data_IF_054171912739
#
_entry.id   IF_054171912739
#
_cell.length_a   1.000
_cell.length_b   1.000
_cell.length_c   1.000
_cell.angle_alpha   90.00
_cell.angle_beta   90.00
_cell.angle_gamma   90.00
#
_symmetry.space_group_name_H-M   'P 1'
#
loop_
_entity.id
_entity.type
_entity.pdbx_description
1 polymer ?
#
# COMPACT_ATOMS: atom_id res chain seq x y z
N UNK A 1 -3.21 4.89 41.43
CA UNK A 1 -3.85 3.39 41.10
C UNK A 1 -5.17 3.99 39.50
N UNK A 2 -4.76 3.42 38.48
CA UNK A 2 -5.51 3.41 37.36
C UNK A 2 -4.58 4.01 36.19
N UNK A 3 -4.15 2.84 35.31
CA UNK A 3 -3.29 2.62 33.90
C UNK A 3 -4.71 2.54 33.70
N UNK A 4 -4.28 3.77 32.44
CA UNK A 4 -5.25 3.94 31.56
C UNK A 4 -4.80 3.17 30.56
N UNK A 5 -6.29 2.06 30.02
CA UNK A 5 -6.17 0.73 28.86
C UNK A 5 -5.89 1.17 27.37
N UNK A 6 -4.83 2.65 27.25
CA UNK A 6 -4.72 2.44 25.74
C UNK A 6 -3.38 2.43 25.94
N UNK A 7 -2.48 1.77 26.79
CA UNK A 7 -0.91 1.61 26.39
C UNK A 7 -1.01 0.05 25.20
N UNK A 8 -2.30 -0.64 25.42
CA UNK A 8 -2.55 -2.12 24.87
C UNK A 8 -2.97 -1.72 23.39
N UNK A 9 -3.36 -0.88 23.32
CA UNK A 9 -3.29 -0.52 21.52
C UNK A 9 -2.65 0.22 20.90
N UNK A 10 -1.80 0.84 21.16
CA UNK A 10 -0.27 1.70 20.83
C UNK A 10 0.57 0.82 20.85
N UNK A 11 0.91 -0.48 21.57
CA UNK A 11 1.97 -1.82 21.54
C UNK A 11 1.26 -2.74 20.30
N UNK A 12 0.16 -2.57 20.33
CA UNK A 12 -0.09 -3.97 19.63
C UNK A 12 -0.72 -3.66 18.15
N UNK A 13 -0.12 -3.69 16.88
CA UNK A 13 -0.41 -3.97 15.67
C UNK A 13 -1.17 -2.80 14.94
N UNK A 14 -1.65 -1.77 16.42
CA UNK A 14 -2.17 -0.37 15.51
C UNK A 14 -1.60 0.86 14.85
N UNK A 15 -1.35 1.81 14.83
CA UNK A 15 -0.26 2.63 14.23
C UNK A 15 1.02 2.16 14.13
N UNK A 16 1.24 1.83 12.83
CA UNK A 16 3.21 1.56 12.30
C UNK A 16 3.34 2.72 11.59
N UNK A 17 4.07 3.18 12.47
CA UNK A 17 4.91 4.65 12.32
C UNK A 17 5.96 3.99 12.16
N UNK A 18 6.68 4.28 11.02
CA UNK A 18 7.83 3.96 10.02
C UNK A 18 8.79 4.94 10.49
N UNK A 19 9.04 5.38 11.32
CA UNK A 19 10.36 6.89 11.61
C UNK A 19 11.88 6.37 11.46
N UNK A 20 12.00 6.66 10.55
CA UNK A 20 13.53 6.54 9.96
C UNK A 20 14.50 7.71 10.49
N UNK A 21 14.11 8.82 11.28
CA UNK A 21 14.70 10.06 12.15
C UNK A 21 15.16 9.95 13.24
N UNK A 22 15.17 8.71 14.22
CA UNK A 22 15.24 9.01 15.78
C UNK A 22 16.73 9.82 15.85
N UNK A 23 17.60 9.56 15.01
CA UNK A 23 19.02 10.41 15.18
C UNK A 23 19.03 11.94 14.68
N UNK A 24 17.80 12.37 13.91
CA UNK A 24 17.68 13.72 13.46
C UNK A 24 16.48 14.50 13.99
N UNK A 25 15.52 13.91 14.66
CA UNK A 25 14.41 14.86 15.19
C UNK A 25 14.20 13.69 16.59
N UNK A 26 14.21 14.79 17.66
CA UNK A 26 13.87 14.48 19.22
C UNK A 26 12.68 14.05 19.16
N UNK A 27 11.89 13.02 19.39
CA UNK A 27 10.74 13.18 19.35
C UNK A 27 9.96 13.83 20.97
N UNK A 28 9.46 14.16 20.62
CA UNK A 28 8.13 14.50 21.62
C UNK A 28 7.84 13.82 22.69
N UNK A 29 8.07 14.15 23.83
CA UNK A 29 7.26 13.27 25.04
C UNK A 29 6.01 13.84 25.44
N UNK A 30 5.41 12.77 25.22
CA UNK A 30 3.95 13.17 26.08
C UNK A 30 3.35 12.48 27.28
N UNK A 31 2.90 13.39 28.44
CA UNK A 31 2.43 13.17 29.50
C UNK A 31 1.06 13.02 29.85
N UNK A 32 0.29 13.53 28.41
CA UNK A 32 -1.00 13.44 28.70
C UNK A 32 -1.59 13.67 26.87
N UNK A 33 -2.92 13.30 26.62
CA UNK A 33 -3.37 13.67 25.85
C UNK A 33 -3.87 15.11 25.48
N UNK A 34 -3.72 16.18 26.55
CA UNK A 34 -4.38 17.42 26.58
C UNK A 34 -2.68 18.16 25.50
N UNK A 35 -1.51 17.95 25.52
CA UNK A 35 -0.84 18.74 24.96
C UNK A 35 -0.57 18.18 23.82
N UNK A 36 -1.22 16.87 23.41
CA UNK A 36 -1.46 16.01 22.03
C UNK A 36 -2.42 17.00 21.35
N UNK A 37 -3.43 16.81 21.96
CA UNK A 37 -4.32 17.69 21.02
C UNK A 37 -4.51 19.20 20.92
N UNK A 38 -3.40 19.90 22.08
CA UNK A 38 -3.26 21.15 22.12
C UNK A 38 -2.08 21.55 20.51
N UNK A 39 -1.47 20.51 20.69
CA UNK A 39 0.15 20.40 19.17
C UNK A 39 -0.98 20.25 18.06
N UNK A 40 -1.57 19.14 17.67
CA UNK A 40 -2.63 18.83 16.60
C UNK A 40 -3.15 20.65 16.57
N UNK A 41 -4.19 21.44 17.13
CA UNK A 41 -4.83 22.40 16.88
C UNK A 41 -3.92 23.48 16.35
N UNK A 42 -2.69 23.93 17.45
CA UNK A 42 -1.58 24.74 16.43
C UNK A 42 -0.94 23.77 15.00
N UNK A 43 -1.06 22.79 14.80
CA UNK A 43 -0.23 22.36 14.03
C UNK A 43 -1.46 22.80 12.51
N UNK A 44 -2.43 22.42 13.19
CA UNK A 44 -3.86 22.87 11.49
C UNK A 44 -3.34 24.28 11.65
N UNK A 45 -3.36 25.39 12.70
CA UNK A 45 -3.34 26.84 12.31
C UNK A 45 -2.17 27.27 11.54
N UNK A 46 -1.11 26.67 12.08
CA UNK A 46 0.28 26.56 10.93
C UNK A 46 0.14 25.98 9.68
N UNK A 47 -0.12 24.92 9.49
CA UNK A 47 -0.55 24.43 8.15
C UNK A 47 -1.43 25.40 7.26
N UNK A 48 -2.67 26.46 7.93
CA UNK A 48 -3.64 27.15 6.90
C UNK A 48 -2.74 28.39 6.72
N UNK A 49 -1.65 28.81 7.23
CA UNK A 49 -0.35 30.04 7.09
C UNK A 49 0.30 29.66 6.33
N UNK A 50 0.63 28.51 5.46
CA UNK A 50 1.27 28.29 4.47
C UNK A 50 0.46 28.29 2.88
N UNK A 51 0.89 28.73 1.75
CA UNK A 51 0.57 29.23 0.27
C UNK A 51 -0.04 27.40 -0.18
N UNK A 52 -1.00 28.38 -0.57
CA UNK A 52 -1.90 26.96 -1.61
C UNK A 52 -0.99 25.82 -2.11
N UNK A 53 -1.13 25.07 -1.83
CA UNK A 53 -0.31 24.02 -2.50
C UNK A 53 0.09 22.31 -2.40
N UNK A 54 0.34 21.45 -3.01
CA UNK A 54 0.47 20.29 -2.25
C UNK A 54 1.10 20.36 -0.82
N UNK A 55 2.14 20.95 -0.41
CA UNK A 55 2.88 20.64 0.77
C UNK A 55 1.63 21.18 1.48
N UNK A 56 0.66 22.11 2.00
CA UNK A 56 -0.17 22.43 2.39
C UNK A 56 -1.42 21.47 2.66
N UNK A 57 -1.84 21.01 1.52
CA UNK A 57 -2.59 19.86 1.42
C UNK A 57 -2.50 18.36 1.83
N UNK A 58 -0.98 18.71 1.67
CA UNK A 58 -1.01 16.94 3.05
C UNK A 58 -0.50 17.47 4.58
N UNK A 59 -0.52 18.56 4.76
CA UNK A 59 -0.58 18.93 6.07
C UNK A 59 -1.68 19.01 6.70
N UNK A 60 -2.17 19.45 6.01
CA UNK A 60 -4.13 19.81 6.55
C UNK A 60 -5.08 18.13 6.61
N UNK A 61 -4.23 17.33 5.83
CA UNK A 61 -4.13 16.02 5.39
C UNK A 61 -4.03 15.07 6.42
N UNK A 62 -3.02 15.73 7.21
CA UNK A 62 -1.85 14.32 7.79
C UNK A 62 -2.46 14.65 9.55
N UNK A 63 -2.79 16.31 9.54
CA UNK A 63 -3.32 16.95 10.58
C UNK A 63 -4.93 16.28 11.13
N UNK A 64 -5.61 16.00 10.20
CA UNK A 64 -6.76 15.42 10.43
C UNK A 64 -6.83 13.78 10.92
N UNK A 65 -6.08 13.52 10.04
CA UNK A 65 -5.33 11.98 9.98
C UNK A 65 -5.18 11.66 11.44
N UNK A 66 -4.25 12.36 12.22
CA UNK A 66 -3.80 12.42 13.44
C UNK A 66 -4.88 12.54 14.31
N UNK A 67 -5.65 13.13 14.20
CA UNK A 67 -6.84 13.34 14.94
C UNK A 67 -7.97 11.91 15.10
N UNK A 68 -8.10 11.88 14.13
CA UNK A 68 -9.09 10.60 14.08
C UNK A 68 -8.38 9.21 14.50
N UNK A 69 -6.61 9.19 14.42
CA UNK A 69 -5.87 8.29 15.49
C UNK A 69 -5.67 8.68 16.88
N UNK A 70 -5.50 9.73 17.07
CA UNK A 70 -5.52 10.24 18.50
C UNK A 70 -7.18 9.49 19.34
N UNK A 71 -8.40 10.60 18.41
CA UNK A 71 -9.64 9.79 19.09
C UNK A 71 -9.99 8.74 19.13
N UNK A 72 -9.33 7.30 18.50
CA UNK A 72 -9.24 5.95 18.09
C UNK A 72 -8.49 5.85 19.36
N UNK A 73 -7.32 6.25 19.92
CA UNK A 73 -6.66 6.25 21.55
C UNK A 73 -6.93 6.48 22.60
N UNK A 74 -7.58 7.47 22.26
CA UNK A 74 -8.17 7.95 23.61
C UNK A 74 -9.23 7.04 23.73
N UNK A 75 -9.85 6.33 23.20
CA UNK A 75 -11.41 5.05 23.34
C UNK A 75 -12.15 5.61 22.52
N UNK A 76 -12.11 6.56 21.29
CA UNK A 76 -13.21 6.70 20.45
C UNK A 76 -13.30 5.56 19.60
N UNK A 77 -14.61 5.85 18.97
CA UNK A 77 -14.90 4.54 18.15
C UNK A 77 -15.16 5.18 17.00
N UNK A 78 -14.64 6.29 15.62
CA UNK A 78 -15.26 6.74 14.77
C UNK A 78 -15.51 5.57 13.92
N UNK A 79 -16.67 5.62 12.76
CA UNK A 79 -17.22 4.73 11.92
C UNK A 79 -16.16 4.48 11.16
N UNK A 80 -16.30 3.36 10.23
CA UNK A 80 -15.51 2.64 9.15
C UNK A 80 -15.02 3.75 8.03
N UNK A 81 -16.09 4.12 8.03
CA UNK A 81 -16.32 5.39 6.76
C UNK A 81 -15.62 6.76 7.26
N UNK A 82 -15.60 6.67 8.53
CA UNK A 82 -14.45 8.03 8.96
C UNK A 82 -13.05 7.61 9.13
N UNK A 83 -12.88 6.49 9.58
CA UNK A 83 -11.28 6.19 9.42
C UNK A 83 -11.04 5.61 7.83
N UNK A 84 -11.40 5.17 6.83
CA UNK A 84 -11.14 5.34 5.64
C UNK A 84 -10.89 6.61 4.64
N UNK A 85 -11.97 7.74 5.24
CA UNK A 85 -11.82 9.28 4.21
C UNK A 85 -10.77 9.69 5.04
N UNK A 86 -10.92 9.89 6.35
CA UNK A 86 -9.84 10.93 6.95
C UNK A 86 -9.17 10.52 8.19
N UNK A 87 -8.60 9.41 8.15
CA UNK A 87 -7.63 8.23 8.88
C UNK A 87 -6.70 8.07 7.45
N UNK A 88 -7.13 7.32 6.52
CA UNK A 88 -6.15 6.66 5.59
C UNK A 88 -6.48 7.36 4.32
N UNK A 89 -7.63 8.89 3.88
CA UNK A 89 -7.26 9.35 2.70
C UNK A 89 -7.64 8.93 1.80
N UNK A 90 -8.62 7.73 1.86
CA UNK A 90 -9.20 7.31 0.55
C UNK A 90 -10.91 7.29 0.42
N UNK A 91 -11.39 7.54 -1.01
CA UNK A 91 -12.89 7.32 -1.45
C UNK A 91 -13.72 6.67 0.14
N UNK A 92 -14.69 7.13 0.36
CA UNK A 92 -15.66 6.25 1.07
C UNK A 92 -16.39 5.17 -0.26
N UNK A 93 -17.13 4.16 0.20
CA UNK A 93 -17.77 3.37 -1.02
C UNK A 93 -17.14 2.30 -1.52
N UNK A 94 -18.32 1.79 -2.13
CA UNK A 94 -17.48 0.20 -2.80
C UNK A 94 -16.98 0.89 -3.88
N UNK A 95 -16.55 0.17 -4.62
CA UNK A 95 -15.47 0.81 -6.27
C UNK A 95 -16.80 0.38 -7.23
N UNK A 96 -16.81 1.00 -8.10
CA UNK A 96 -17.77 0.84 -9.51
C UNK A 96 -17.61 -0.18 -9.82
N UNK A 97 -18.46 -1.27 -10.37
CA UNK A 97 -18.83 -2.32 -10.11
C UNK A 97 -18.33 -2.54 -11.87
N UNK A 98 -18.65 -1.28 -12.50
CA UNK A 98 -17.83 -1.90 -14.07
C UNK A 98 -16.88 -1.56 -14.37
N UNK A 99 -15.99 -0.68 -13.10
CA UNK A 99 -14.32 -0.92 -13.38
C UNK A 99 -14.01 -2.23 -12.99
N UNK A 100 -14.49 -3.04 -12.67
CA UNK A 100 -14.02 -4.40 -12.34
C UNK A 100 -14.30 -5.60 -12.97
N UNK A 101 -15.83 -5.25 -13.60
CA UNK A 101 -15.80 -5.77 -14.71
C UNK A 101 -15.37 -5.50 -16.47
N UNK A 102 -15.07 -3.80 -16.08
CA UNK A 102 -14.19 -3.98 -17.25
C UNK A 102 -12.60 -4.56 -17.35
N UNK A 103 -12.02 -4.81 -15.87
CA UNK A 103 -10.81 -5.50 -15.92
C UNK A 103 -11.02 -6.89 -15.84
N UNK A 104 -12.05 -7.16 -15.73
CA UNK A 104 -12.68 -8.80 -16.40
C UNK A 104 -12.49 -9.24 -17.54
N UNK A 105 -12.86 -8.34 -17.99
CA UNK A 105 -13.14 -8.48 -20.03
C UNK A 105 -11.77 -8.22 -20.26
N UNK A 106 -10.93 -7.20 -19.89
CA UNK A 106 -9.72 -7.37 -20.52
C UNK A 106 -8.48 -8.86 -19.78
N UNK A 107 -9.17 -9.10 -18.71
CA UNK A 107 -8.35 -10.53 -18.02
C UNK A 107 -8.49 -11.60 -19.01
N UNK A 108 -10.30 -11.28 -19.36
CA UNK A 108 -10.48 -12.48 -20.02
C UNK A 108 -10.01 -12.88 -21.31
N UNK A 109 -9.73 -11.57 -22.06
CA UNK A 109 -9.15 -11.22 -23.23
C UNK A 109 -7.36 -11.74 -23.40
N UNK A 110 -7.14 -11.88 -22.31
CA UNK A 110 -5.50 -11.93 -21.87
C UNK A 110 -5.34 -13.63 -21.73
N UNK A 111 -6.57 -14.23 -21.27
CA UNK A 111 -6.07 -15.81 -20.68
C UNK A 111 -6.56 -16.39 -22.28
N UNK A 112 -7.14 -15.97 -23.04
CA UNK A 112 -8.01 -16.50 -24.23
C UNK A 112 -6.15 -16.33 -25.18
N UNK A 113 -6.21 -15.47 -25.21
CA UNK A 113 -4.79 -15.22 -25.94
C UNK A 113 -3.50 -16.03 -25.41
N UNK A 114 -3.71 -16.39 -24.54
CA UNK A 114 -2.80 -17.28 -23.63
C UNK A 114 -2.65 -18.85 -23.99
N UNK A 115 -3.71 -19.40 -24.30
CA UNK A 115 -4.75 -20.81 -24.12
C UNK A 115 -5.20 -20.59 -23.16
N UNK A 116 -5.67 -20.39 -22.57
CA UNK A 116 -6.83 -20.46 -21.68
C UNK A 116 -7.94 -19.66 -22.09
N UNK A 117 -9.19 -20.53 -22.74
CA UNK A 117 -9.74 -20.49 -24.23
C UNK A 117 -11.08 -20.93 -23.16
N UNK A 118 -11.06 -22.14 -22.42
CA UNK A 118 -12.47 -23.03 -22.06
C UNK A 118 -13.26 -23.14 -20.22
N UNK A 119 -13.85 -22.88 -20.44
CA UNK A 119 -14.51 -22.71 -19.05
C UNK A 119 -15.27 -21.46 -18.58
N UNK A 120 -15.97 -20.81 -17.30
CA UNK A 120 -15.71 -19.64 -17.01
C UNK A 120 -14.24 -18.86 -16.20
N UNK A 121 -14.59 -17.70 -16.33
CA UNK A 121 -12.99 -16.79 -16.06
C UNK A 121 -12.53 -17.33 -14.54
N UNK A 122 -13.64 -17.66 -13.97
CA UNK A 122 -12.52 -18.31 -12.14
C UNK A 122 -11.73 -19.94 -12.92
N UNK A 123 -12.23 -20.51 -13.88
CA UNK A 123 -11.69 -21.90 -13.93
C UNK A 123 -10.45 -21.42 -14.96
N UNK A 124 -10.43 -20.48 -15.44
CA UNK A 124 -9.52 -20.19 -16.59
C UNK A 124 -8.29 -19.50 -15.72
N UNK A 125 -8.68 -18.47 -14.47
CA UNK A 125 -7.56 -17.77 -13.57
C UNK A 125 -6.90 -18.72 -13.05
N UNK A 126 -7.59 -19.80 -12.49
CA UNK A 126 -6.90 -20.65 -11.62
C UNK A 126 -6.43 -22.02 -12.35
N UNK A 127 -6.58 -22.26 -13.64
CA UNK A 127 -6.03 -22.97 -14.09
C UNK A 127 -4.79 -22.36 -14.75
N UNK A 128 -4.37 -21.33 -15.14
CA UNK A 128 -3.33 -20.60 -15.21
C UNK A 128 -2.50 -20.82 -13.75
N UNK A 129 -3.10 -19.76 -12.86
CA UNK A 129 -2.29 -20.08 -11.82
C UNK A 129 -1.58 -20.81 -11.57
N UNK A 130 -2.38 -21.99 -11.56
CA UNK A 130 -2.04 -23.85 -10.84
C UNK A 130 -0.51 -24.23 -12.08
N UNK A 131 -1.10 -24.02 -13.37
CA UNK A 131 -0.02 -24.18 -14.18
C UNK A 131 1.50 -23.36 -14.35
N UNK A 132 1.29 -22.24 -13.85
CA UNK A 132 2.23 -21.23 -13.60
C UNK A 132 3.08 -21.18 -11.89
N UNK A 133 2.07 -22.14 -10.96
CA UNK A 133 2.91 -21.61 -9.48
C UNK A 133 4.01 -22.43 -9.67
N UNK A 134 4.92 -21.93 -8.73
CA UNK A 134 6.34 -21.97 -8.28
C UNK A 134 6.07 -22.78 -7.00
N UNK A 135 7.13 -23.94 -7.53
CA UNK A 135 6.94 -25.14 -6.41
C UNK A 135 7.01 -24.26 -4.72
N UNK A 136 7.16 -24.64 -3.93
CA UNK A 136 7.34 -24.10 -2.59
C UNK A 136 8.53 -24.00 -2.27
N UNK A 137 9.34 -25.05 -2.51
CA UNK A 137 11.43 -25.18 -1.73
C UNK A 137 11.45 -24.40 -2.99
N UNK A 138 10.96 -23.98 -4.31
CA UNK A 138 11.78 -23.03 -5.48
C UNK A 138 11.28 -21.55 -5.01
N UNK A 139 10.79 -20.74 -3.99
CA UNK A 139 10.18 -19.82 -4.22
C UNK A 139 11.44 -18.79 -3.48
N UNK A 140 12.00 -19.68 -2.92
CA UNK A 140 13.53 -18.74 -2.20
C UNK A 140 14.69 -18.04 -3.82
N UNK A 141 14.80 -19.14 -4.26
CA UNK A 141 15.32 -18.75 -5.55
C UNK A 141 15.01 -18.46 -6.59
N UNK A 142 13.60 -18.50 -6.93
CA UNK A 142 13.06 -17.40 -7.52
C UNK A 142 12.89 -15.82 -7.57
N UNK A 143 12.66 -15.78 -5.48
CA UNK A 143 12.99 -14.70 -5.05
C UNK A 143 14.11 -13.99 -5.20
N UNK A 144 15.42 -14.49 -5.21
CA UNK A 144 16.42 -14.12 -5.43
C UNK A 144 16.72 -13.24 -6.56
N UNK A 145 16.53 -14.56 -7.81
CA UNK A 145 16.78 -13.86 -8.95
C UNK A 145 15.76 -12.49 -9.13
N UNK A 146 14.60 -12.37 -8.79
CA UNK A 146 13.63 -11.53 -9.18
C UNK A 146 14.25 -9.93 -8.76
N UNK A 147 14.75 -9.93 -7.29
CA UNK A 147 14.92 -9.13 -6.53
C UNK A 147 16.96 -8.82 -6.76
N UNK A 148 17.40 -9.14 -7.70
CA UNK A 148 18.82 -8.84 -8.36
C UNK A 148 18.25 -8.13 -9.53
N UNK A 149 17.05 -8.70 -10.46
CA UNK A 149 17.21 -7.92 -11.81
C UNK A 149 16.28 -6.58 -10.91
N UNK A 150 15.45 -6.60 -10.15
CA UNK A 150 14.79 -5.48 -9.56
C UNK A 150 15.23 -4.53 -9.07
N UNK A 151 16.76 -5.26 -8.24
CA UNK A 151 17.64 -3.92 -7.83
C UNK A 151 18.28 -4.06 -8.90
N UNK A 152 18.81 -4.06 -10.04
CA UNK A 152 19.56 -3.65 -11.40
C UNK A 152 18.92 -2.79 -11.61
N UNK A 153 17.74 -2.64 -12.02
CA UNK A 153 16.78 -1.57 -12.76
C UNK A 153 16.57 -0.81 -12.19
N UNK A 154 16.13 -0.85 -10.87
CA UNK A 154 15.42 0.63 -10.09
C UNK A 154 17.17 0.72 -9.50
N UNK A 155 18.21 0.97 -9.61
CA UNK A 155 19.63 1.54 -9.56
C UNK A 155 19.74 2.23 -10.48
N UNK A 156 19.27 1.85 -11.99
CA UNK A 156 19.20 2.55 -12.96
C UNK A 156 18.22 3.61 -13.36
N UNK A 157 17.08 3.37 -13.09
CA UNK A 157 15.63 3.90 -13.56
C UNK A 157 15.31 5.33 -12.35
N UNK A 158 15.97 4.47 -11.27
CA UNK A 158 15.14 5.30 -9.83
C UNK A 158 16.33 6.40 -8.99
N UNK A 159 17.15 5.10 -8.76
CA UNK A 159 17.84 5.38 -7.12
C UNK A 159 19.05 4.64 -7.17
N UNK A 160 20.17 4.63 -7.21
CA UNK A 160 21.18 3.76 -6.73
C UNK A 160 21.12 3.23 -4.65
N UNK A 161 20.41 2.52 -5.00
CA UNK A 161 19.96 1.35 -3.46
C UNK A 161 21.20 1.10 -2.34
N UNK A 162 22.42 1.22 -3.17
CA UNK A 162 23.51 0.80 -2.14
C UNK A 162 23.97 -0.60 -2.02
N UNK A 163 24.43 -1.15 -0.82
CA UNK A 163 24.44 -2.41 -0.85
C UNK A 163 22.92 -3.22 0.32
N UNK A 164 21.71 -1.89 0.29
CA UNK A 164 20.91 -2.73 1.27
C UNK A 164 20.04 -4.43 -0.04
N UNK A 165 19.98 -5.28 1.01
CA UNK A 165 19.52 -6.88 0.88
C UNK A 165 18.31 -7.23 1.75
N UNK A 166 17.40 -8.08 1.54
CA UNK A 166 16.15 -8.65 1.95
C UNK A 166 16.14 -10.35 1.66
N UNK A 167 15.65 -10.53 2.85
CA UNK A 167 15.79 -12.27 2.56
C UNK A 167 14.60 -12.52 3.28
N UNK A 168 13.83 -13.29 2.31
CA UNK A 168 12.76 -14.22 2.35
C UNK A 168 12.40 -14.66 4.03
N UNK A 169 11.30 -14.49 4.50
CA UNK A 169 10.92 -15.09 5.81
C UNK A 169 9.21 -15.84 5.50
N UNK A 170 9.47 -16.94 5.33
CA UNK A 170 8.01 -17.78 5.15
C UNK A 170 7.45 -17.74 6.48
N UNK A 171 6.22 -17.00 5.95
CA UNK A 171 4.96 -17.24 7.76
C UNK A 171 3.66 -17.92 6.69
N UNK A 172 3.02 -18.23 7.92
CA UNK A 172 1.21 -19.24 7.55
C UNK A 172 0.59 -18.24 8.16
N UNK A 173 -0.68 -19.07 8.63
CA UNK A 173 -2.00 -18.42 8.85
C UNK A 173 -1.91 -16.52 8.77
N UNK A 174 -1.45 -16.08 7.73
CA UNK A 174 -1.85 -14.32 8.01
C UNK A 174 -2.25 -14.12 7.41
N UNK A 175 -3.14 -12.57 8.04
CA UNK A 175 -4.15 -12.17 6.86
C UNK A 175 -3.72 -11.10 5.90
N UNK A 176 -2.20 -10.85 5.44
CA UNK A 176 -1.72 -10.07 4.15
C UNK A 176 -1.24 -11.53 3.42
N UNK A 177 -0.61 -10.65 2.68
CA UNK A 177 0.20 -11.29 1.68
C UNK A 177 1.75 -11.54 1.34
N UNK A 178 1.95 -10.60 1.85
CA UNK A 178 3.37 -10.44 2.16
C UNK A 178 3.29 -8.73 2.86
N UNK A 179 4.16 -9.11 3.63
CA UNK A 179 4.67 -7.52 4.76
C UNK A 179 6.40 -6.95 4.49
N UNK A 180 6.87 -6.07 4.05
CA UNK A 180 8.08 -5.41 4.34
C UNK A 180 8.72 -5.29 6.01
N UNK A 181 9.60 -5.91 5.92
CA UNK A 181 10.43 -5.94 7.80
C UNK A 181 11.78 -5.08 7.61
N UNK A 182 11.83 -3.67 6.73
CA UNK A 182 12.67 -3.38 5.99
C UNK A 182 14.05 -2.84 7.03
N UNK A 183 13.83 -2.63 8.55
CA UNK A 183 14.95 -2.86 9.43
C UNK A 183 15.96 -4.49 10.09
N UNK A 184 14.61 -4.97 9.86
CA UNK A 184 15.59 -6.59 9.90
C UNK A 184 15.77 -7.00 8.48
N UNK A 185 16.21 -6.52 7.50
CA UNK A 185 16.16 -7.04 6.35
C UNK A 185 15.14 -8.18 5.40
N UNK A 186 13.93 -8.28 5.55
CA UNK A 186 13.08 -9.05 5.77
C UNK A 186 11.81 -8.56 4.95
N UNK A 187 11.16 -10.05 3.89
CA UNK A 187 10.13 -9.83 3.45
C UNK A 187 9.07 -10.81 4.15
N UNK A 188 8.37 -10.55 4.90
CA UNK A 188 7.31 -11.88 4.92
C UNK A 188 6.30 -12.37 3.64
N UNK A 189 6.88 -13.47 3.44
CA UNK A 189 6.05 -14.23 3.06
C UNK A 189 4.64 -15.18 2.93
N UNK A 190 3.34 -15.02 3.35
CA UNK A 190 2.65 -15.64 3.63
C UNK A 190 2.42 -17.27 2.28
N UNK A 191 3.04 -18.29 3.19
CA UNK A 191 3.19 -20.00 1.98
C UNK A 191 2.08 -20.55 2.24
N UNK A 192 0.32 -20.05 2.62
CA UNK A 192 -0.82 -20.46 2.74
C UNK A 192 -1.09 -20.19 1.45
N UNK A 193 -0.97 -19.24 0.52
CA UNK A 193 -1.07 -18.77 -0.88
C UNK A 193 -0.18 -19.26 -1.61
N UNK A 194 -0.51 -19.96 -3.33
CA UNK A 194 0.21 -19.97 -4.26
C UNK A 194 0.77 -19.20 -4.82
N UNK A 195 2.10 -18.97 -5.78
CA UNK A 195 2.70 -17.98 -6.37
C UNK A 195 3.02 -18.69 -7.41
N UNK A 196 2.43 -17.44 -8.86
CA UNK A 196 2.92 -18.04 -9.84
C UNK A 196 4.51 -16.42 -10.28
N UNK A 197 5.37 -16.92 -10.72
CA UNK A 197 6.44 -15.95 -11.05
C UNK A 197 5.80 -14.51 -11.43
N UNK A 198 4.97 -14.51 -11.80
CA UNK A 198 4.65 -13.19 -12.12
C UNK A 198 3.99 -12.14 -10.79
N UNK A 199 3.61 -13.15 -9.86
CA UNK A 199 2.91 -13.17 -8.72
C UNK A 199 4.37 -12.57 -7.89
N UNK A 200 5.12 -13.37 -7.83
CA UNK A 200 6.56 -13.05 -7.08
C UNK A 200 7.49 -11.69 -7.64
N UNK A 201 7.34 -11.49 -9.08
CA UNK A 201 7.84 -10.41 -9.75
C UNK A 201 7.09 -9.29 -8.71
N UNK A 202 6.08 -9.23 -9.09
CA UNK A 202 4.77 -7.90 -8.47
C UNK A 202 5.49 -7.86 -6.95
N UNK A 203 5.80 -9.03 -6.25
CA UNK A 203 5.49 -8.80 -5.07
C UNK A 203 6.85 -8.12 -4.37
N UNK A 204 8.25 -8.65 -5.22
CA UNK A 204 9.37 -8.16 -4.82
C UNK A 204 9.55 -6.86 -5.16
N UNK A 205 8.69 -6.23 -6.26
CA UNK A 205 8.60 -4.57 -6.89
C UNK A 205 7.89 -3.75 -5.75
N UNK A 206 7.05 -4.64 -5.20
CA UNK A 206 6.12 -3.56 -3.90
C UNK A 206 6.69 -3.76 -2.74
N UNK A 207 7.40 -4.91 -2.40
CA UNK A 207 7.76 -4.71 -0.90
C UNK A 207 9.30 -4.18 -0.99
N UNK A 208 10.02 -4.69 -2.16
CA UNK A 208 11.76 -4.07 -2.02
C UNK A 208 12.25 -2.95 -3.04
N UNK A 209 11.97 -3.44 -4.26
CA UNK A 209 12.92 -2.53 -5.67
C UNK A 209 11.61 -2.70 -6.51
N UNK A 210 10.96 -1.71 -7.07
CA UNK A 210 11.46 -0.10 -6.56
C UNK A 210 10.53 0.28 -5.36
N UNK A 211 9.99 -0.57 -4.50
CA UNK A 211 8.52 -0.08 -3.67
C UNK A 211 9.36 0.34 -2.65
N UNK A 212 8.62 -0.44 -1.17
CA UNK A 212 8.59 0.27 0.19
C UNK A 212 10.74 0.72 0.13
N UNK A 213 10.86 -0.92 0.45
CA UNK A 213 12.24 -0.49 1.20
C UNK A 213 13.29 0.94 0.05
N UNK A 214 12.90 0.72 -1.19
CA UNK A 214 13.30 1.98 -2.03
C UNK A 214 13.09 3.02 -1.94
N UNK A 215 11.64 3.15 -1.16
CA UNK A 215 11.06 4.48 -0.54
C UNK A 215 11.65 5.21 0.59
N UNK A 216 12.48 4.14 1.96
CA UNK A 216 12.51 4.29 2.43
C UNK A 216 13.99 4.39 2.47
N UNK A 217 14.72 3.66 1.70
CA UNK A 217 16.43 4.25 0.98
C UNK A 217 16.39 6.04 0.61
N UNK A 218 15.69 5.62 -0.40
CA UNK A 218 15.68 7.01 -1.67
C UNK A 218 15.15 8.28 -0.02
N UNK A 219 14.25 8.11 0.12
CA UNK A 219 14.10 8.99 1.24
C UNK A 219 15.01 9.95 2.82
N UNK A 220 15.85 8.24 2.82
CA UNK A 220 16.84 8.55 4.15
C UNK A 220 18.30 9.18 3.34
N UNK A 221 18.30 9.10 2.24
CA UNK A 221 19.88 9.40 1.43
C UNK A 221 19.63 10.82 1.21
N UNK A 222 18.11 11.44 0.67
CA UNK A 222 17.19 12.85 0.24
C UNK A 222 17.78 13.56 1.61
N UNK A 223 17.28 13.30 2.82
CA UNK A 223 17.23 14.19 4.19
C UNK A 223 18.81 14.18 4.33
N UNK A 224 19.47 13.08 4.68
CA UNK A 224 21.06 13.36 4.52
C UNK A 224 21.62 14.33 3.80
N UNK A 225 21.43 14.01 2.57
CA UNK A 225 22.08 15.43 1.27
C UNK A 225 21.17 16.65 1.90
N UNK A 226 20.45 16.78 2.68
CA UNK A 226 19.37 18.19 2.97
C UNK A 226 18.29 18.70 1.63
N UNK A 227 18.16 17.69 0.30
CA UNK A 227 17.32 18.09 -0.30
C UNK A 227 15.88 17.77 0.30
N UNK A 228 15.57 16.64 1.10
CA UNK A 228 14.07 16.25 1.11
C UNK A 228 13.84 17.46 2.75
N UNK A 229 12.35 17.25 2.85
CA UNK A 229 12.01 17.73 4.32
C UNK A 229 11.93 16.63 5.32
N UNK A 230 12.64 16.51 6.96
CA UNK A 230 12.83 15.88 7.91
C UNK A 230 11.25 15.07 7.83
N UNK A 231 9.93 15.54 7.69
CA UNK A 231 8.93 15.19 8.07
C UNK A 231 8.76 13.38 7.17
N UNK A 232 9.40 14.11 5.71
CA UNK A 232 9.69 12.38 4.75
C UNK A 232 9.97 11.33 5.37
N UNK A 233 10.66 11.26 6.25
CA UNK A 233 10.93 10.24 7.25
C UNK A 233 10.00 9.39 8.12
N UNK A 234 8.69 10.01 8.03
CA UNK A 234 7.78 9.73 8.62
C UNK A 234 7.04 8.69 7.82
N UNK A 235 6.42 7.45 8.17
CA UNK A 235 5.21 6.96 7.35
C UNK A 235 4.84 6.34 8.00
N UNK A 236 3.21 6.71 8.61
CA UNK A 236 2.48 6.24 8.80
C UNK A 236 1.68 4.91 8.18
N UNK A 237 1.95 3.33 8.21
CA UNK A 237 0.85 2.68 7.36
C UNK A 237 -0.49 2.69 7.72
N UNK A 238 -1.29 2.84 8.30
CA UNK A 238 -2.28 3.08 8.60
C UNK A 238 -3.02 4.68 8.38
N UNK A 239 -1.82 5.51 8.35
CA UNK A 239 -2.64 6.76 8.05
C UNK A 239 -2.58 7.27 6.20
N UNK A 240 -2.85 8.69 5.98
CA UNK A 240 -2.85 8.96 4.42
C UNK A 240 -1.91 9.08 3.97
N UNK A 241 -0.56 9.03 4.70
CA UNK A 241 0.90 8.29 4.37
C UNK A 241 0.91 6.92 3.70
N UNK A 242 0.29 5.99 4.26
CA UNK A 242 0.30 4.60 4.01
C UNK A 242 -0.49 4.35 3.23
N UNK A 243 -1.60 5.45 2.67
CA UNK A 243 -1.98 4.93 1.13
C UNK A 243 -0.88 5.49 -0.13
N UNK A 244 -0.65 6.67 -0.03
CA UNK A 244 0.71 6.59 -0.78
C UNK A 244 1.78 5.40 -0.85
N UNK A 245 2.40 4.98 0.42
CA UNK A 245 3.06 3.91 0.14
C UNK A 245 2.41 2.86 -0.84
N UNK A 246 1.11 2.30 -0.34
CA UNK A 246 0.96 1.42 -0.97
C UNK A 246 0.65 1.65 -2.42
N UNK A 247 0.25 2.26 -2.62
CA UNK A 247 0.21 2.77 -4.28
C UNK A 247 1.85 2.99 -5.07
N UNK A 248 3.13 3.28 -4.12
CA UNK A 248 4.39 3.22 -4.69
C UNK A 248 4.65 1.56 -4.86
N UNK A 249 4.31 0.73 -3.79
CA UNK A 249 4.72 -0.81 -4.59
C UNK A 249 4.03 -1.41 -5.20
N UNK A 250 2.96 -0.99 -5.46
CA UNK A 250 1.59 -1.64 -5.98
C UNK A 250 1.73 -1.05 -7.76
N UNK A 251 2.72 0.22 -7.75
CA UNK A 251 2.86 0.90 -8.88
C UNK A 251 4.17 0.68 -9.25
N UNK A 252 5.22 -0.12 -8.62
CA UNK A 252 7.03 -0.47 -8.73
C UNK A 252 7.20 -1.10 -9.57
N UNK A 253 6.44 -2.24 -10.66
CA UNK A 253 6.66 -3.13 -11.59
C UNK A 253 6.90 -1.79 -12.90
N UNK A 254 5.51 -1.19 -12.72
CA UNK A 254 5.79 -0.04 -13.92
C UNK A 254 6.85 1.28 -13.65
N UNK A 255 7.23 1.28 -12.59
CA UNK A 255 8.60 2.49 -12.33
C UNK A 255 10.11 1.94 -12.87
N UNK A 256 9.89 0.51 -12.86
CA UNK A 256 10.98 0.41 -13.48
C UNK A 256 10.73 -0.41 -14.97
N UNK A 257 10.04 -0.53 -15.92
CA UNK A 257 9.23 -1.01 -17.19
C UNK A 257 9.57 -2.44 -16.96
N UNK A 258 9.06 -3.09 -15.87
CA UNK A 258 9.61 -4.77 -15.77
C UNK A 258 8.04 -5.43 -15.79
N UNK A 259 7.19 -4.92 -17.03
CA UNK A 259 6.34 -6.17 -17.23
C UNK A 259 6.20 -6.58 -18.48
N UNK A 260 6.79 -7.56 -19.20
CA UNK A 260 7.54 -8.37 -20.54
C UNK A 260 7.27 -9.12 -21.17
N UNK A 261 6.29 -10.09 -20.43
CA UNK A 261 4.95 -11.36 -20.77
C UNK A 261 3.76 -11.03 -20.43
N UNK A 262 2.92 -11.91 -21.42
CA UNK A 262 1.80 -12.10 -21.24
C UNK A 262 1.44 -12.78 -19.98
N UNK A 263 2.32 -13.37 -18.67
CA UNK A 263 1.53 -13.75 -17.55
C UNK A 263 1.81 -12.92 -16.80
N UNK A 264 2.81 -11.58 -17.18
CA UNK A 264 2.71 -10.64 -16.12
C UNK A 264 1.70 -9.55 -16.28
N UNK A 265 1.26 -9.60 -17.90
CA UNK A 265 -0.07 -8.82 -18.25
C UNK A 265 -1.29 -9.30 -17.87
N UNK A 266 -1.62 -10.53 -16.87
CA UNK A 266 -2.17 -11.40 -16.82
C UNK A 266 -2.62 -11.78 -15.31
N UNK A 267 -1.44 -11.15 -14.52
CA UNK A 267 -1.01 -10.98 -13.16
C UNK A 267 -1.72 -9.61 -12.57
N UNK A 268 -1.08 -8.75 -13.61
CA UNK A 268 -1.07 -6.58 -13.40
C UNK A 268 -2.78 -6.83 -13.46
N UNK A 269 -3.42 -7.67 -14.77
CA UNK A 269 -4.75 -7.20 -14.66
C UNK A 269 -5.94 -8.12 -13.21
N UNK A 270 -5.06 -9.27 -13.15
CA UNK A 270 -5.88 -9.38 -12.02
C UNK A 270 -5.89 -9.34 -10.89
N UNK A 271 -4.52 -9.35 -10.37
CA UNK A 271 -4.03 -7.67 -9.29
C UNK A 271 -4.94 -6.72 -8.76
N UNK A 272 -5.24 -5.92 -10.00
CA UNK A 272 -6.07 -4.86 -10.58
C UNK A 272 -7.72 -5.14 -10.03
N UNK A 273 -8.39 -6.33 -10.40
CA UNK A 273 -9.49 -6.67 -10.14
C UNK A 273 -9.44 -7.05 -8.66
N UNK A 274 -8.22 -7.74 -7.98
CA UNK A 274 -8.26 -8.23 -6.70
C UNK A 274 -8.36 -7.09 -5.36
N UNK A 275 -7.49 -5.95 -6.15
CA UNK A 275 -7.53 -4.68 -5.31
C UNK A 275 -8.70 -4.30 -5.06
N UNK A 276 -9.55 -3.82 -6.28
CA UNK A 276 -11.06 -3.19 -6.49
C UNK A 276 -12.06 -4.11 -5.36
N UNK A 277 -12.03 -5.30 -5.45
CA UNK A 277 -12.94 -6.14 -5.06
C UNK A 277 -12.38 -6.27 -3.95
N UNK A 278 -11.63 -6.39 -3.25
CA UNK A 278 -10.96 -6.34 -1.93
C UNK A 278 -11.84 -5.00 -0.82
N UNK A 279 -11.53 -3.91 -2.00
CA UNK A 279 -11.65 -2.36 -1.30
C UNK A 279 -13.30 -2.59 -1.03
N UNK A 280 -13.83 -3.14 -2.21
CA UNK A 280 -15.99 -3.42 -1.99
C UNK A 280 -16.58 -4.00 -1.35
N UNK A 281 -15.42 -5.16 -0.85
CA UNK A 281 -15.85 -6.76 0.25
C UNK A 281 -15.70 -6.31 1.53
N UNK A 282 -14.63 -5.43 2.38
CA UNK A 282 -14.12 -4.37 3.30
C UNK A 282 -15.39 -3.62 3.65
N UNK A 283 -15.91 -2.88 2.38
CA UNK A 283 -17.16 -1.82 2.65
C UNK A 283 -18.56 -2.48 3.21
N UNK A 284 -18.45 -3.96 1.92
CA UNK A 284 -19.94 -4.99 2.20
C UNK A 284 -19.76 -5.13 3.43
N UNK A 285 -18.77 -5.63 4.44
CA UNK A 285 -18.91 -6.20 5.79
C UNK A 285 -18.65 -5.37 6.64
N UNK A 286 -18.11 -4.16 6.41
CA UNK A 286 -18.08 -3.55 7.82
C UNK A 286 -18.86 -2.31 7.36
N UNK A 287 -19.64 -1.69 6.90
CA UNK A 287 -20.80 -0.59 6.76
C UNK A 287 -22.15 -1.26 6.12
N UNK A 288 -22.09 -1.86 5.25
CA UNK A 288 -23.59 -2.46 4.40
C UNK A 288 -24.31 -3.92 5.65
N UNK A 289 -22.94 -4.25 6.61
CA UNK A 289 -23.36 -5.28 6.86
C UNK A 289 -23.56 -6.77 6.80
N UNK A 290 -23.26 -6.72 5.50
CA UNK A 290 -23.37 -8.32 5.25
C UNK A 290 -22.71 -8.95 5.74
N UNK A 291 -23.13 -10.70 6.06
CA UNK A 291 -22.61 -11.89 6.40
C UNK A 291 -20.85 -11.84 5.83
N UNK A 292 -20.38 -12.40 6.44
CA UNK A 292 -18.66 -12.57 6.17
C UNK A 292 -18.81 -13.84 4.50
N UNK A 293 -20.06 -14.99 5.01
CA UNK A 293 -20.33 -15.82 4.12
C UNK A 293 -20.03 -15.07 2.81
N UNK A 294 -21.19 -14.29 2.52
CA UNK A 294 -21.97 -13.73 1.16
C UNK A 294 -20.66 -12.59 0.89
N UNK A 295 -19.94 -11.81 1.67
CA UNK A 295 -18.50 -11.35 1.50
C UNK A 295 -16.99 -12.03 0.79
N UNK A 296 -17.00 -13.10 1.48
CA UNK A 296 -16.51 -14.38 1.00
C UNK A 296 -16.89 -14.84 -0.14
N UNK A 297 -18.33 -14.93 -0.45
CA UNK A 297 -18.51 -15.53 -2.28
C UNK A 297 -18.08 -14.39 -2.90
N UNK A 298 -18.55 -13.25 -2.51
CA UNK A 298 -18.14 -11.81 -3.39
C UNK A 298 -16.98 -11.70 -3.91
N UNK A 299 -15.90 -12.06 -2.90
CA UNK A 299 -14.29 -12.04 -3.24
C UNK A 299 -14.25 -13.59 -4.39
N UNK A 300 -14.75 -14.61 -4.15
CA UNK A 300 -14.47 -16.08 -5.09
C UNK A 300 -15.14 -15.54 -6.75
N UNK A 301 -16.26 -15.12 -6.60
CA UNK A 301 -16.87 -15.15 -7.86
C UNK A 301 -16.22 -14.07 -8.33
N UNK A 302 -16.05 -12.63 -7.89
CA UNK A 302 -15.21 -11.43 -8.22
C UNK A 302 -14.15 -11.20 -8.31
N UNK A 303 -13.14 -11.73 -7.33
CA UNK A 303 -11.87 -11.45 -7.21
C UNK A 303 -11.10 -12.61 -7.61
N UNK A 304 -11.57 -13.89 -7.82
CA UNK A 304 -11.41 -15.44 -7.95
C UNK A 304 -10.32 -15.71 -7.30
N UNK A 305 -10.56 -15.27 -5.75
CA UNK A 305 -9.40 -15.54 -4.73
C UNK A 305 -8.94 -16.34 -4.44
N UNK A 306 -7.62 -17.08 -4.11
CA UNK A 306 -7.97 -18.38 -3.20
C UNK A 306 -8.12 -18.37 -1.97
N UNK A 307 -8.46 -19.19 -1.32
CA UNK A 307 -9.08 -19.26 -0.13
C UNK A 307 -8.46 -18.97 1.41
N UNK A 308 -6.88 -19.16 1.60
CA UNK A 308 -6.17 -18.58 2.48
C UNK A 308 -6.43 -17.08 2.76
N UNK A 309 -6.35 -16.24 1.19
CA UNK A 309 -6.38 -14.63 0.80
C UNK A 309 -7.53 -14.27 0.90
N UNK A 310 -8.82 -14.89 0.74
CA UNK A 310 -9.93 -14.49 1.35
C UNK A 310 -10.68 -14.33 2.26
N UNK A 311 -9.89 -15.26 3.48
CA UNK A 311 -10.00 -15.44 4.74
C UNK A 311 -9.38 -14.42 5.22
N UNK A 312 -8.30 -14.17 4.74
CA UNK A 312 -6.81 -13.13 5.11
C UNK A 312 -7.97 -11.71 5.00
N UNK A 313 -8.51 -11.10 3.77
CA UNK A 313 -9.51 -10.04 3.71
C UNK A 313 -9.74 -9.83 4.65
N UNK A 314 -11.27 -10.96 4.65
CA UNK A 314 -12.00 -10.65 6.10
C UNK A 314 -11.38 -10.41 7.73
N UNK A 315 -10.23 -11.36 7.40
CA UNK A 315 -10.06 -10.89 9.03
C UNK A 315 -9.11 -9.68 9.76
N UNK A 316 -8.83 -9.25 8.26
CA UNK A 316 -7.88 -7.76 8.00
C UNK A 316 -9.36 -6.63 8.30
N UNK A 317 -10.23 -6.85 7.69
CA UNK A 317 -11.65 -6.15 7.10
C UNK A 317 -12.04 -5.87 8.32
N UNK A 318 -12.24 -6.52 9.36
CA UNK A 318 -12.71 -6.41 10.65
C UNK A 318 -11.74 -6.10 11.82
N UNK A 319 -10.41 -5.91 11.39
CA UNK A 319 -9.57 -5.22 12.68
C UNK A 319 -10.33 -4.05 12.31
N UNK A 320 -10.29 -3.45 13.92
CA UNK A 320 -10.54 -2.12 14.10
C UNK A 320 -9.24 -0.58 13.75
N UNK A 321 -8.19 -1.15 13.22
CA UNK A 321 -7.38 -0.23 12.77
C UNK A 321 -6.26 -0.54 11.44
N UNK A 322 -6.41 -1.81 11.14
CA UNK A 322 -5.95 -2.30 10.00
C UNK A 322 -7.35 -2.98 8.94
N UNK A 323 -8.51 -2.43 9.13
CA UNK A 323 -9.37 -3.06 8.45
C UNK A 323 -9.59 -1.87 7.09
N UNK A 324 -9.79 -0.19 7.51
CA UNK A 324 -9.98 0.45 7.27
C UNK A 324 -8.61 1.08 5.86
N UNK A 325 -7.68 0.25 6.62
CA UNK A 325 -6.59 0.24 5.75
C UNK A 325 -6.34 -0.28 4.28
N UNK A 326 -7.36 -1.27 4.24
CA UNK A 326 -7.42 -1.71 2.88
C UNK A 326 -7.96 -1.11 1.69
N UNK A 327 -8.67 -0.04 2.37
CA UNK A 327 -9.11 0.90 1.09
C UNK A 327 -7.73 1.28 0.48
N UNK A 328 -6.26 1.25 0.97
CA UNK A 328 -5.04 2.17 0.57
C UNK A 328 -4.62 1.35 -0.59
N UNK A 329 -4.66 -0.04 -1.16
CA UNK A 329 -4.52 -0.51 -2.17
C UNK A 329 -5.37 -0.63 -3.36
N UNK A 330 -6.31 0.29 -3.13
CA UNK A 330 -6.91 0.60 -4.54
C UNK A 330 -6.52 2.09 -4.84
N UNK A 331 -7.05 3.02 -3.26
CA UNK A 331 -7.24 4.25 -3.93
C UNK A 331 -5.46 5.06 -3.91
N UNK A 332 -4.22 4.42 -3.18
CA UNK A 332 -2.99 4.94 -3.41
C UNK A 332 -2.42 4.21 -4.79
N UNK A 333 -3.10 3.06 -4.80
CA UNK A 333 -2.24 2.18 -6.47
C UNK A 333 -3.22 3.55 -7.75
N UNK A 334 -4.23 3.69 -7.75
CA UNK A 334 -4.82 4.47 -8.56
C UNK A 334 -4.12 5.65 -8.75
N UNK A 335 -4.07 6.60 -7.70
CA UNK A 335 -3.43 7.72 -7.14
C UNK A 335 -2.06 7.80 -7.95
N UNK A 336 -1.67 6.85 -7.50
CA UNK A 336 -0.19 6.74 -8.10
C UNK A 336 -0.07 6.60 -9.44
N UNK A 337 -0.73 5.65 -9.81
CA UNK A 337 -1.13 5.39 -11.41
C UNK A 337 -1.55 6.49 -12.20
N UNK A 338 -2.40 7.26 -11.92
CA UNK A 338 -3.18 8.64 -12.28
C UNK A 338 -2.13 9.62 -12.65
N UNK A 339 -1.31 9.55 -11.79
CA UNK A 339 0.00 10.60 -11.63
C UNK A 339 1.09 10.20 -12.71
N UNK A 340 1.07 9.00 -12.58
CA UNK A 340 2.26 8.40 -13.19
C UNK A 340 2.32 8.08 -15.23
N UNK A 341 1.01 8.10 -15.02
CA UNK A 341 0.55 7.54 -16.59
C UNK A 341 0.45 8.98 -17.63
N UNK A 342 0.32 10.04 -16.46
CA UNK A 342 0.23 11.24 -17.38
C UNK A 342 1.11 12.37 -17.07
N UNK A 343 2.62 11.52 -16.73
CA UNK A 343 3.94 12.42 -16.55
C UNK A 343 4.59 12.22 -17.48
N UNK A 344 4.98 13.43 -18.11
CA UNK A 344 5.81 13.38 -19.32
C UNK A 344 7.20 12.54 -18.94
N UNK A 345 8.01 12.37 -19.63
CA UNK A 345 9.66 12.42 -19.84
C UNK A 345 10.65 13.39 -18.96
N UNK A 346 9.91 14.21 -19.68
CA UNK A 346 11.12 15.70 -19.02
C UNK A 346 10.82 15.88 -17.47
N UNK A 347 9.45 15.16 -17.26
CA UNK A 347 8.80 15.33 -15.28
C UNK A 347 9.51 14.48 -15.01
N UNK A 348 9.83 12.70 -15.49
CA UNK A 348 9.88 11.83 -14.75
C UNK A 348 10.64 12.11 -13.52
N UNK A 349 12.13 12.70 -13.53
CA UNK A 349 12.80 12.88 -12.39
C UNK A 349 11.90 13.70 -11.26
N UNK A 350 11.34 14.97 -11.43
CA UNK A 350 10.18 15.52 -10.56
C UNK A 350 9.40 14.89 -9.78
N UNK A 351 8.72 13.78 -10.76
CA UNK A 351 8.24 12.97 -10.34
C UNK A 351 8.87 11.98 -8.98
N UNK A 352 9.94 11.04 -9.73
CA UNK A 352 10.49 10.27 -8.75
C UNK A 352 10.48 11.26 -7.37
N UNK A 353 10.92 12.42 -7.68
CA UNK A 353 11.17 13.21 -6.10
C UNK A 353 10.19 13.47 -5.72
N UNK A 354 8.71 13.89 -6.01
CA UNK A 354 7.37 14.13 -5.75
C UNK A 354 6.75 12.68 -4.86
N UNK A 355 7.61 11.56 -5.32
CA UNK A 355 6.76 10.55 -4.88
C UNK A 355 7.72 9.87 -3.90
N UNK A 356 8.73 9.44 -3.97
CA UNK A 356 9.48 9.10 -2.90
C UNK A 356 10.38 10.26 -2.26
N UNK A 357 10.72 10.96 -2.32
CA UNK A 357 11.14 11.98 -1.57
C UNK A 357 10.73 13.03 -0.53
N UNK A 358 9.22 12.76 -0.44
CA UNK A 358 8.08 13.69 0.43
C UNK A 358 7.06 12.65 0.59
N UNK A 359 6.73 13.08 1.47
CA UNK A 359 5.27 12.44 2.44
C UNK A 359 4.14 12.97 1.78
N UNK A 360 3.11 12.33 1.54
CA UNK A 360 2.17 12.90 0.30
C UNK A 360 0.91 12.04 1.21
N UNK A 361 0.09 12.65 0.85
CA UNK A 361 -1.54 12.00 0.50
C UNK A 361 -1.89 11.47 -0.81
N UNK A 362 -2.74 10.87 -1.06
CA UNK A 362 -3.45 10.97 -2.44
C UNK A 362 -3.77 11.96 -3.17
N UNK A 363 -4.38 13.01 -1.92
CA UNK A 363 -4.75 14.39 -2.40
C UNK A 363 -4.08 15.23 -3.25
N UNK A 364 -2.51 15.24 -2.23
CA UNK A 364 -1.41 15.97 -2.77
C UNK A 364 -0.68 15.51 -3.93
N UNK A 365 -0.56 14.55 -4.01
CA UNK A 365 0.39 13.78 -4.72
C UNK A 365 -0.66 14.29 -6.30
N UNK A 366 -1.54 13.82 -6.43
CA UNK A 366 -2.69 14.26 -7.69
C UNK A 366 -2.77 15.31 -7.89
N UNK A 367 -2.15 16.47 -7.04
CA UNK A 367 -1.19 18.29 -7.70
C UNK A 367 -0.31 17.64 -8.97
N UNK A 368 0.15 17.12 -8.58
CA UNK A 368 1.60 17.00 -9.53
C UNK A 368 1.38 16.90 -11.24
N UNK A 369 1.83 17.72 -12.06
CA UNK A 369 2.85 18.72 -11.59
C UNK A 369 2.41 20.24 -11.08
N UNK A 370 2.34 20.14 -9.81
CA UNK A 370 2.44 21.75 -9.14
C UNK A 370 3.37 22.10 -9.16
N UNK A 371 4.13 23.38 -9.35
CA UNK A 371 5.21 23.96 -8.83
C UNK A 371 5.83 23.70 -7.74
N UNK A 372 7.11 23.16 -7.21
CA UNK A 372 7.46 23.07 -6.11
C UNK A 372 7.76 24.34 -5.55
N UNK A 373 6.85 24.79 -4.45
CA UNK A 373 7.09 25.77 -3.38
C UNK A 373 8.92 25.31 -2.59
#
# INVERSE_FOLDING_TARGET
MGRTGGGKVLEGEGLVPLFNGNNLVTARVYTGWEPILADLVKLEADSRTLQAGPRRVFLDGMVKSLKVAVNIFMGGTPSFEEKVTTLVGAPAGREDPALIEDARAKLDKLLTKSGFATGALSDRIHAWEHSRAVPQDKIEAVFRELMAEAKARTDKMVFNTGDYDMALNPVRNMMFTARCLFHEGKMDLNLDIEFTRAALKHLVCHEVYPGHSTQLLYTGAEVEAGRAPLDALLIATNAITGCVQEGIGDQGIHLIDWIEDADDEIYAEWRRIKSAAQTSAAWMLMVDGLPADAVAAYLRDTAMGQEAWIKGRLRMASDPFRGPFISSYWAGNESVRRVRERVTKAQWPDFLVALLGRAQSPASLEMFPAMPN
#
